data_IF_860027607422
#
_entry.id   IF_860027607422
#
_cell.length_a   1.000
_cell.length_b   1.000
_cell.length_c   1.000
_cell.angle_alpha   90.00
_cell.angle_beta   90.00
_cell.angle_gamma   90.00
#
_symmetry.space_group_name_H-M   'P 1'
#
loop_
_entity.id
_entity.type
_entity.pdbx_description
1 polymer ?
#
# COMPACT_ATOMS: atom_id res chain seq x y z
N UNK A 1 5.91 9.31 -12.21
CA UNK A 1 6.61 8.03 -12.31
C UNK A 1 5.88 6.58 -12.49
N UNK A 2 4.71 6.73 -11.66
CA UNK A 2 3.47 5.40 -11.85
C UNK A 2 3.50 5.50 -13.00
N UNK A 3 2.79 6.13 -13.87
CA UNK A 3 2.27 6.19 -15.24
C UNK A 3 2.97 6.01 -16.28
N UNK A 4 5.06 6.16 -16.15
CA UNK A 4 5.88 6.05 -17.24
C UNK A 4 6.01 4.49 -17.29
N UNK A 5 6.74 3.98 -15.62
CA UNK A 5 6.65 2.87 -15.72
C UNK A 5 6.53 1.97 -15.69
N UNK A 6 5.32 1.63 -14.50
CA UNK A 6 4.16 0.97 -13.82
C UNK A 6 3.18 0.35 -15.16
N UNK A 7 2.75 1.81 -15.38
CA UNK A 7 1.26 1.39 -16.66
C UNK A 7 1.54 0.19 -17.72
N UNK A 8 2.83 0.65 -18.09
CA UNK A 8 3.07 -0.42 -19.51
C UNK A 8 3.11 -1.92 -19.01
N UNK A 9 3.43 -2.25 -18.00
CA UNK A 9 3.52 -3.67 -17.39
C UNK A 9 2.23 -4.01 -16.96
N UNK A 10 1.23 -3.47 -16.81
CA UNK A 10 -0.13 -3.82 -16.59
C UNK A 10 -0.77 -4.54 -17.26
N UNK A 11 -0.82 -6.07 -16.85
CA UNK A 11 -1.76 -6.63 -17.94
C UNK A 11 -2.66 -6.31 -17.79
N UNK A 12 -3.91 -6.76 -19.15
CA UNK A 12 -5.21 -6.92 -19.54
C UNK A 12 -6.36 -7.18 -18.63
N UNK A 13 -5.59 -8.24 -18.23
CA UNK A 13 -6.75 -9.20 -17.25
C UNK A 13 -6.38 -8.98 -15.90
N UNK A 14 -5.28 -8.23 -15.60
CA UNK A 14 -4.85 -7.86 -13.72
C UNK A 14 -5.73 -7.23 -13.41
N UNK A 15 -6.18 -7.34 -12.04
CA UNK A 15 -6.59 -6.40 -10.90
C UNK A 15 -6.12 -4.93 -10.91
N UNK A 16 -4.75 -5.06 -10.58
CA UNK A 16 -3.65 -4.36 -10.13
C UNK A 16 -2.36 -4.57 -10.61
N UNK A 17 -1.55 -3.41 -9.98
CA UNK A 17 -0.02 -3.96 -10.55
C UNK A 17 0.52 -2.71 -9.31
N UNK A 18 1.68 -3.34 -8.49
CA UNK A 18 2.42 -2.54 -7.73
C UNK A 18 3.88 -2.47 -7.87
N UNK A 19 4.29 -1.69 -8.04
CA UNK A 19 5.90 -1.03 -7.92
C UNK A 19 6.52 -1.49 -6.86
N UNK A 20 8.00 -1.52 -6.53
CA UNK A 20 8.44 -1.81 -4.84
C UNK A 20 9.87 -0.74 -5.34
N UNK A 21 9.87 0.44 -4.42
CA UNK A 21 11.67 1.14 -4.82
C UNK A 21 12.16 1.24 -3.32
N UNK A 22 13.58 1.07 -3.55
CA UNK A 22 14.22 1.26 -2.58
C UNK A 22 14.60 3.28 -2.53
N UNK A 23 13.77 4.04 -3.52
CA UNK A 23 14.21 5.05 -3.71
C UNK A 23 12.83 5.71 -2.86
N UNK A 24 13.13 7.10 -2.52
CA UNK A 24 12.00 8.20 -2.10
C UNK A 24 11.02 8.16 -3.00
N UNK A 25 9.67 8.11 -2.39
CA UNK A 25 8.35 8.47 -3.73
C UNK A 25 8.28 9.90 -2.87
N UNK A 26 7.84 11.09 -4.20
CA UNK A 26 7.29 12.29 -3.66
C UNK A 26 5.76 12.35 -4.48
N UNK A 27 4.69 12.72 -4.08
CA UNK A 27 3.54 12.72 -4.87
C UNK A 27 3.37 14.04 -5.91
N UNK A 28 4.30 15.27 -5.52
CA UNK A 28 4.63 16.08 -6.28
C UNK A 28 5.61 17.06 -5.46
N UNK A 29 6.07 18.06 -6.66
CA UNK A 29 7.49 19.07 -6.34
C UNK A 29 6.99 19.74 -5.04
N UNK A 30 7.39 19.98 -4.13
CA UNK A 30 7.59 20.77 -2.82
C UNK A 30 7.27 19.60 -1.88
N UNK A 31 6.42 18.54 -1.95
CA UNK A 31 6.21 17.73 -1.00
C UNK A 31 6.61 16.89 -0.80
N UNK A 32 6.56 16.59 0.92
CA UNK A 32 7.36 15.13 1.29
C UNK A 32 7.02 14.11 0.89
N UNK A 33 8.32 13.18 0.88
CA UNK A 33 8.34 12.21 0.72
C UNK A 33 6.60 11.10 1.00
N UNK A 34 6.70 10.16 0.89
CA UNK A 34 5.85 9.31 1.22
C UNK A 34 5.97 7.81 1.04
N UNK A 35 5.54 7.08 1.83
CA UNK A 35 5.98 5.55 1.63
C UNK A 35 4.82 4.53 0.76
N UNK A 36 3.91 5.33 0.65
CA UNK A 36 3.31 4.68 -1.00
C UNK A 36 2.30 5.64 -1.86
N UNK A 37 1.37 5.54 -2.79
CA UNK A 37 1.24 5.88 -3.83
C UNK A 37 -0.14 5.01 -4.32
N UNK A 38 -1.02 5.44 -4.34
CA UNK A 38 -2.15 3.91 -5.24
C UNK A 38 -2.96 5.21 -6.28
N UNK A 39 -2.88 4.53 -7.29
CA UNK A 39 -4.32 5.26 -8.66
C UNK A 39 -5.37 4.45 -8.55
N UNK A 40 -6.58 4.46 -8.07
CA UNK A 40 -7.51 4.01 -7.56
C UNK A 40 -8.13 3.62 -9.61
N UNK A 41 -8.27 4.44 -10.37
CA UNK A 41 -8.49 4.71 -11.20
C UNK A 41 -7.79 3.81 -12.50
N UNK A 42 -6.88 4.03 -12.71
CA UNK A 42 -5.45 2.91 -13.27
C UNK A 42 -4.95 1.84 -12.77
N UNK A 43 -5.70 1.46 -11.51
CA UNK A 43 -4.91 0.14 -10.80
C UNK A 43 -3.53 0.10 -10.87
N UNK A 44 -3.36 0.74 -10.42
CA UNK A 44 -1.33 0.93 -10.52
C UNK A 44 -1.07 1.25 -9.09
N UNK A 45 0.13 1.23 -8.48
CA UNK A 45 0.16 1.70 -7.43
C UNK A 45 2.11 1.39 -7.10
N UNK A 46 2.59 2.10 -5.74
CA UNK A 46 3.72 1.97 -5.44
C UNK A 46 4.17 2.19 -4.21
N UNK A 47 4.97 0.95 -4.00
CA UNK A 47 5.87 1.59 -2.77
C UNK A 47 6.94 1.84 -2.45
N UNK A 48 7.37 2.45 -1.25
CA UNK A 48 8.65 2.80 -1.37
C UNK A 48 9.30 1.90 0.30
N UNK A 49 10.38 1.28 -0.04
CA UNK A 49 10.80 1.18 1.60
C UNK A 49 12.20 1.30 1.71
N UNK A 50 12.36 2.52 1.36
CA UNK A 50 13.47 3.60 1.25
C UNK A 50 14.01 3.66 2.97
N UNK A 51 12.91 4.07 3.38
CA UNK A 51 13.05 4.52 5.42
C UNK A 51 12.37 3.32 6.42
N UNK A 52 12.58 1.83 5.93
CA UNK A 52 11.87 1.30 6.47
C UNK A 52 13.05 0.75 7.51
N UNK A 53 14.10 0.61 7.52
CA UNK A 53 14.74 0.24 8.43
C UNK A 53 16.28 -0.08 7.50
N UNK A 54 17.43 -0.75 8.41
CA UNK A 54 18.06 -1.83 7.72
C UNK A 54 18.09 -3.11 7.19
N UNK A 55 19.53 -3.96 6.94
CA UNK A 55 19.42 -5.01 6.51
C UNK A 55 20.76 -6.17 7.38
N UNK A 56 20.82 -5.68 8.61
CA UNK A 56 22.52 -5.91 9.11
C UNK A 56 21.89 -7.18 10.09
N UNK A 57 20.31 -7.35 10.34
CA UNK A 57 20.26 -8.22 11.29
C UNK A 57 19.08 -9.17 10.33
N UNK A 58 18.84 -10.44 11.42
CA UNK A 58 17.65 -11.48 10.42
C UNK A 58 16.30 -10.29 11.15
N UNK A 59 16.50 -9.64 12.39
CA UNK A 59 15.58 -9.09 13.16
C UNK A 59 14.87 -6.99 12.26
N UNK A 60 16.27 -7.00 12.12
CA UNK A 60 15.61 -5.56 11.28
C UNK A 60 15.38 -6.19 9.65
N UNK A 61 15.62 -7.21 8.94
CA UNK A 61 15.25 -7.34 7.50
C UNK A 61 13.60 -8.14 8.24
N UNK A 62 13.35 -8.32 9.21
CA UNK A 62 11.89 -8.67 9.08
C UNK A 62 11.40 -7.75 9.77
N UNK A 63 11.79 -6.64 10.29
CA UNK A 63 11.06 -5.41 10.36
C UNK A 63 10.65 -4.51 9.38
N UNK A 64 11.88 -4.44 8.14
CA UNK A 64 11.66 -4.02 6.72
C UNK A 64 10.17 -4.69 6.06
N UNK A 65 10.65 -6.12 5.95
CA UNK A 65 9.29 -6.53 5.46
C UNK A 65 8.27 -6.44 5.86
N UNK A 66 7.75 -6.54 7.25
CA UNK A 66 6.19 -6.31 7.89
C UNK A 66 5.81 -4.67 7.95
N UNK A 67 6.60 -4.24 7.28
CA UNK A 67 6.50 -2.67 6.95
C UNK A 67 5.92 -2.45 5.55
N UNK A 68 6.93 -3.13 4.90
CA UNK A 68 6.52 -2.86 3.53
C UNK A 68 5.08 -4.01 3.11
N UNK A 69 4.71 -5.16 3.78
CA UNK A 69 3.95 -5.79 3.91
C UNK A 69 2.79 -4.64 3.95
N UNK A 70 2.60 -4.15 4.82
CA UNK A 70 1.68 -3.26 5.41
C UNK A 70 1.07 -2.24 4.55
N UNK A 71 1.85 -1.83 3.94
CA UNK A 71 2.10 -0.37 2.85
C UNK A 71 1.74 -0.88 2.10
N UNK A 72 2.31 -2.14 1.11
CA UNK A 72 1.86 -2.33 0.09
C UNK A 72 0.12 -3.00 0.14
N UNK A 73 -0.12 -3.57 0.82
CA UNK A 73 -1.34 -4.22 1.14
C UNK A 73 -2.35 -2.58 1.62
N UNK A 74 -1.99 -1.95 1.91
CA UNK A 74 -2.79 -0.52 2.17
C UNK A 74 -3.12 0.46 0.99
N UNK A 75 -1.80 0.00 0.17
CA UNK A 75 -1.84 0.77 -1.30
C UNK A 75 -3.08 -0.02 -2.40
N UNK A 76 -2.54 -1.44 -2.32
CA UNK A 76 -3.49 -2.36 -2.98
C UNK A 76 -4.90 -2.27 -2.63
N UNK A 77 -5.22 -2.03 -1.53
CA UNK A 77 -6.91 -2.38 -1.28
C UNK A 77 -7.49 -0.75 -1.12
N UNK A 78 -6.39 0.39 -1.46
CA UNK A 78 -6.79 1.58 -1.96
C UNK A 78 -7.39 1.44 -3.49
N UNK A 79 -6.37 0.71 -4.27
CA UNK A 79 -6.81 0.15 -5.84
C UNK A 79 -7.92 -0.34 -5.73
N UNK A 80 -8.52 -1.31 -4.80
CA UNK A 80 -9.83 -1.74 -5.20
C UNK A 80 -10.93 -1.06 -4.79
N UNK A 81 -10.93 0.38 -4.47
CA UNK A 81 -11.64 0.84 -4.49
C UNK A 81 -11.66 1.49 -2.71
N UNK A 82 -10.94 0.80 -1.35
CA UNK A 82 -11.21 1.01 -0.24
C UNK A 82 -10.49 2.26 0.24
N UNK A 83 -11.25 2.68 1.10
CA UNK A 83 -10.81 4.15 1.85
C UNK A 83 -10.26 3.67 3.16
N UNK A 84 -10.00 5.06 3.12
CA UNK A 84 -9.02 4.52 5.26
C UNK A 84 -10.48 4.47 6.42
N UNK A 85 -10.26 3.47 6.41
CA UNK A 85 -10.72 2.69 7.83
C UNK A 85 -10.50 3.70 9.16
N UNK A 86 -11.41 4.24 9.51
CA UNK A 86 -11.32 4.89 10.79
C UNK A 86 -12.37 4.24 12.32
N UNK A 87 -13.03 3.00 12.08
CA UNK A 87 -13.88 2.28 12.87
C UNK A 87 -13.33 1.58 13.42
N UNK A 88 -12.37 0.35 12.61
CA UNK A 88 -11.47 -0.15 13.83
C UNK A 88 -10.27 -0.34 13.17
N UNK A 89 -9.31 -0.90 14.45
CA UNK A 89 -7.72 -1.70 13.85
C UNK A 89 -7.99 -2.45 12.52
N UNK A 90 -7.57 -1.77 11.39
CA UNK A 90 -7.05 -2.35 10.36
C UNK A 90 -6.13 -1.85 9.58
N UNK A 91 -5.32 -2.81 8.83
CA UNK A 91 -4.54 -2.62 8.05
C UNK A 91 -4.77 -0.67 6.93
N UNK A 92 -5.92 -0.58 7.10
CA UNK A 92 -6.50 0.47 6.01
C UNK A 92 -6.32 1.74 6.97
N UNK A 93 -6.26 1.58 7.92
CA UNK A 93 -5.97 2.91 9.18
C UNK A 93 -5.08 3.68 8.60
N UNK A 94 -5.17 5.10 8.16
CA UNK A 94 -4.21 6.19 8.08
C UNK A 94 -3.27 6.25 9.35
N UNK A 95 -1.84 6.61 8.70
CA UNK A 95 -0.94 6.78 9.32
C UNK A 95 -0.04 7.82 8.83
N UNK A 96 0.49 8.52 9.62
CA UNK A 96 1.42 10.08 9.11
C UNK A 96 3.00 9.71 9.61
N UNK A 97 3.02 8.30 10.36
CA UNK A 97 4.58 7.87 10.49
C UNK A 97 4.52 6.36 10.99
N UNK A 98 5.72 6.27 10.67
CA UNK A 98 6.14 4.83 10.73
C UNK A 98 5.46 4.11 11.99
N UNK A 99 5.85 4.85 12.91
CA UNK A 99 5.50 4.52 14.19
C UNK A 99 3.65 4.01 14.52
N UNK A 100 3.23 5.15 14.18
CA UNK A 100 1.79 5.00 13.78
C UNK A 100 1.36 3.43 12.67
N UNK A 101 2.31 3.21 12.03
CA UNK A 101 2.15 2.65 11.06
C UNK A 101 2.54 1.14 11.66
N UNK A 102 3.36 0.86 12.37
CA UNK A 102 3.68 -0.45 13.53
C UNK A 102 3.15 -0.72 14.36
N UNK A 103 1.67 0.46 14.55
CA UNK A 103 0.93 0.11 15.75
C UNK A 103 -0.46 -0.51 15.12
N UNK A 104 -0.79 -0.25 13.86
CA UNK A 104 -1.77 -0.87 13.10
C UNK A 104 -1.46 -2.52 12.49
N UNK A 105 -2.75 -3.47 12.58
CA UNK A 105 -1.93 -4.86 12.26
C UNK A 105 -2.00 -5.19 10.63
N UNK A 106 -1.78 -5.53 10.71
CA UNK A 106 -1.29 -6.31 9.04
C UNK A 106 -2.52 -6.38 8.16
N UNK A 107 -3.58 -6.97 8.59
CA UNK A 107 -4.61 -7.35 8.28
C UNK A 107 -6.09 -6.61 8.00
N UNK A 108 -7.03 -6.84 7.08
CA UNK A 108 -7.92 -5.96 7.02
C UNK A 108 -8.95 -6.74 7.95
N UNK A 109 -9.90 -5.32 8.26
CA UNK A 109 -10.99 -5.88 9.44
C UNK A 109 -11.80 -6.12 9.26
N UNK A 110 -13.10 -6.86 9.07
CA UNK A 110 -14.29 -7.26 9.06
C UNK A 110 -15.59 -6.82 8.30
N UNK A 111 -15.26 -5.09 8.83
CA UNK A 111 -16.33 -4.66 7.98
C UNK A 111 -15.61 -3.91 6.42
N UNK A 112 -14.52 -3.89 6.34
CA UNK A 112 -13.57 -3.64 4.96
C UNK A 112 -13.31 -4.47 4.20
N UNK A 113 -13.23 -6.09 4.66
CA UNK A 113 -13.57 -6.87 4.10
C UNK A 113 -14.36 -7.37 3.65
N UNK A 114 -16.10 -6.73 4.10
CA UNK A 114 -17.42 -7.01 3.47
C UNK A 114 -17.35 -5.96 2.44
N UNK A 115 -17.14 -4.90 2.68
CA UNK A 115 -16.76 -3.54 1.63
C UNK A 115 -16.00 -4.25 0.09
N UNK A 116 -14.71 -4.99 0.32
CA UNK A 116 -14.28 -5.33 -0.59
C UNK A 116 -14.99 -6.33 -0.85
N UNK A 117 -15.85 -7.22 -0.33
CA UNK A 117 -16.21 -8.13 -1.50
C UNK A 117 -17.55 -8.08 -1.72
N UNK A 118 -18.29 -6.96 -1.75
CA UNK A 118 -19.35 -5.95 -1.98
C UNK A 118 -18.66 -5.56 -3.64
N UNK A 119 -17.84 -4.98 -3.45
CA UNK A 119 -16.53 -4.23 -4.95
C UNK A 119 -16.36 -5.45 -5.92
N UNK A 120 -16.64 -6.47 -5.53
CA UNK A 120 -15.82 -7.59 -6.35
C UNK A 120 -17.04 -8.64 -6.47
N UNK A 121 -18.50 -8.83 -5.99
CA UNK A 121 -19.40 -9.81 -6.06
C UNK A 121 -19.46 -10.03 -7.26
N UNK A 122 -19.65 -9.26 -8.40
CA UNK A 122 -19.68 -9.81 -9.91
C UNK A 122 -18.57 -10.29 -10.68
N UNK A 123 -17.10 -10.64 -10.22
CA UNK A 123 -16.18 -11.31 -9.95
C UNK A 123 -16.07 -13.09 -9.57
N UNK A 124 -17.20 -13.70 -8.66
CA UNK A 124 -17.48 -14.74 -8.07
C UNK A 124 -18.25 -15.77 -8.78
#
# INVERSE_FOLDING_TARGET
>A
MLDEIIRPLLEKDALGIMGLTQRDIYPGDGWNFVFGQANTKEKIGITSFARYGDYDTDSARQLVLNRLIKTTTHEFLHMLGLQHCIQFACVLNGSNSLDESDKKPSIICPECLAKLDINFSGFY
#
